data_IF_290637899152
#
_entry.id   IF_290637899152
#
_cell.length_a   1.000
_cell.length_b   1.000
_cell.length_c   1.000
_cell.angle_alpha   90.00
_cell.angle_beta   90.00
_cell.angle_gamma   90.00
#
_symmetry.space_group_name_H-M   'P 1'
#
loop_
_entity.id
_entity.type
_entity.pdbx_description
1 polymer ?
#
# COMPACT_ATOMS: atom_id res chain seq x y z
N UNK A 1 -18.57 -7.54 3.23
CA UNK A 1 -17.15 -8.30 3.57
C UNK A 1 -17.31 -9.95 2.67
N UNK A 2 -18.17 -10.65 3.17
CA UNK A 2 -18.23 -12.07 2.08
C UNK A 2 -17.74 -12.02 0.86
N UNK A 3 -18.58 -11.27 -0.29
CA UNK A 3 -18.32 -10.69 -1.70
C UNK A 3 -17.20 -10.67 -1.72
N UNK A 4 -16.66 -10.07 -1.06
CA UNK A 4 -14.81 -8.93 -1.02
C UNK A 4 -14.24 -9.79 -0.64
N UNK A 5 -13.99 -10.84 0.13
CA UNK A 5 -13.17 -11.99 0.34
C UNK A 5 -12.89 -13.16 -0.35
N UNK A 6 -14.39 -13.16 -1.53
CA UNK A 6 -14.78 -13.66 -2.46
C UNK A 6 -14.11 -13.62 -3.35
N UNK A 7 -14.38 -12.46 -3.82
CA UNK A 7 -13.65 -11.76 -5.26
C UNK A 7 -11.77 -11.91 -5.01
N UNK A 8 -11.24 -11.62 -3.94
CA UNK A 8 -9.85 -12.12 -3.81
C UNK A 8 -9.32 -13.13 -3.79
N UNK A 9 -10.22 -14.25 -3.18
CA UNK A 9 -10.00 -15.79 -3.71
C UNK A 9 -9.70 -15.81 -5.18
N UNK A 10 -10.91 -15.39 -5.79
CA UNK A 10 -10.97 -15.65 -7.30
C UNK A 10 -9.87 -15.00 -8.11
N UNK A 11 -8.80 -14.18 -7.69
CA UNK A 11 -7.80 -13.22 -8.38
C UNK A 11 -7.45 -13.42 -7.09
N UNK A 12 -5.84 -14.27 -6.81
CA UNK A 12 -4.80 -14.22 -5.99
C UNK A 12 -4.07 -13.63 -6.50
N UNK A 13 -4.06 -12.76 -8.09
CA UNK A 13 -2.70 -12.22 -8.37
C UNK A 13 -2.74 -11.30 -8.81
N UNK A 14 -3.90 -10.17 -8.04
CA UNK A 14 -3.78 -8.96 -8.23
C UNK A 14 -3.57 -8.60 -6.94
N UNK A 15 -2.21 -8.16 -6.22
CA UNK A 15 -2.05 -7.54 -5.52
C UNK A 15 -2.83 -5.87 -4.63
N UNK A 16 -3.42 -5.64 -5.66
CA UNK A 16 -4.33 -4.40 -5.46
C UNK A 16 -5.42 -5.31 -4.22
N UNK A 17 -6.24 -5.73 -4.73
CA UNK A 17 -7.36 -6.50 -4.61
C UNK A 17 -6.54 -6.95 -2.61
N UNK A 18 -5.38 -7.29 -2.59
CA UNK A 18 -5.01 -7.94 -0.61
C UNK A 18 -4.85 -6.40 -0.09
N UNK A 19 -4.02 -5.58 -1.34
CA UNK A 19 -4.24 -4.31 -0.41
C UNK A 19 -5.39 -3.97 0.30
N UNK A 20 -6.37 -3.65 -0.72
CA UNK A 20 -7.68 -2.69 -0.31
C UNK A 20 -8.27 -4.31 0.75
N UNK A 21 -8.26 -4.99 0.90
CA UNK A 21 -8.91 -5.76 1.77
C UNK A 21 -8.20 -5.97 2.52
N UNK A 22 -6.86 -5.72 3.15
CA UNK A 22 -5.93 -5.35 4.23
C UNK A 22 -6.61 -3.79 4.63
N UNK A 23 -6.67 -3.26 3.72
CA UNK A 23 -7.23 -1.48 4.56
C UNK A 23 -9.04 -1.98 5.10
N UNK A 24 -9.54 -2.33 4.53
CA UNK A 24 -10.82 -2.81 4.89
C UNK A 24 -10.98 -3.61 6.05
N UNK A 25 -9.95 -4.25 6.67
CA UNK A 25 -9.28 -5.31 7.78
C UNK A 25 -8.87 -4.33 9.12
N UNK A 26 -7.68 -3.27 8.28
CA UNK A 26 -7.38 -2.13 9.23
C UNK A 26 -8.33 -1.56 9.66
N UNK A 27 -9.17 -0.86 8.97
CA UNK A 27 -10.30 0.44 9.56
C UNK A 27 -11.81 -0.47 9.94
N UNK A 28 -11.76 -1.82 10.25
CA UNK A 28 -12.67 -2.64 11.10
C UNK A 28 -11.87 -3.17 12.43
N UNK A 29 -10.93 -2.72 12.84
CA UNK A 29 -9.87 -3.11 13.69
C UNK A 29 -9.57 -4.43 13.71
N UNK A 30 -9.74 -5.36 12.76
CA UNK A 30 -9.18 -6.74 12.33
C UNK A 30 -7.87 -6.50 12.28
N UNK A 31 -7.04 -6.30 13.39
CA UNK A 31 -5.33 -5.64 12.87
C UNK A 31 -4.66 -7.01 12.34
N UNK A 32 -4.81 -8.23 13.03
CA UNK A 32 -4.18 -10.02 12.53
C UNK A 32 -4.14 -10.21 11.35
N UNK A 33 -5.57 -9.64 11.14
CA UNK A 33 -6.14 -10.35 9.62
C UNK A 33 -5.31 -9.44 8.64
N UNK A 34 -5.07 -8.44 8.76
CA UNK A 34 -4.44 -7.31 8.15
C UNK A 34 -2.85 -7.27 7.96
N UNK A 35 -2.56 -7.89 8.86
CA UNK A 35 -0.81 -8.18 9.20
C UNK A 35 -0.66 -9.31 8.55
N UNK A 36 -1.69 -10.36 8.09
CA UNK A 36 -1.70 -11.02 7.66
C UNK A 36 -1.03 -11.37 6.10
N UNK A 37 -2.11 -10.72 6.11
CA UNK A 37 -1.93 -10.22 4.50
C UNK A 37 -0.74 -9.25 4.05
N UNK A 38 -0.58 -8.23 5.06
CA UNK A 38 0.42 -7.27 4.69
C UNK A 38 1.95 -8.36 4.70
N UNK A 39 2.40 -9.47 5.45
CA UNK A 39 3.58 -10.62 5.53
C UNK A 39 3.38 -11.29 4.06
N UNK A 40 2.25 -11.92 3.24
CA UNK A 40 2.34 -12.08 2.31
C UNK A 40 2.74 -11.31 1.37
N UNK A 41 2.14 -10.14 0.74
CA UNK A 41 2.23 -9.00 -0.15
C UNK A 41 3.55 -8.89 0.11
N UNK A 42 4.57 -8.77 1.12
CA UNK A 42 6.00 -8.28 1.64
C UNK A 42 6.91 -9.37 0.49
N UNK A 43 6.32 -10.45 1.11
CA UNK A 43 7.14 -12.03 0.22
C UNK A 43 7.13 -11.67 -0.98
N UNK A 44 6.10 -11.55 -1.82
CA UNK A 44 5.76 -10.94 -3.63
C UNK A 44 6.47 -10.38 -3.52
N UNK A 45 6.32 -8.94 -3.11
CA UNK A 45 7.22 -7.71 -3.21
C UNK A 45 8.43 -7.98 -3.65
N UNK A 46 8.83 -8.67 -2.38
CA UNK A 46 9.88 -9.21 -2.04
C UNK A 46 10.70 -10.41 -3.73
N UNK A 47 9.60 -10.86 -4.38
CA UNK A 47 10.26 -11.42 -5.30
C UNK A 47 9.36 -11.00 -6.54
N UNK A 48 9.08 -9.41 -6.85
CA UNK A 48 8.44 -8.53 -8.09
C UNK A 48 7.48 -9.18 -8.24
N UNK A 49 6.53 -9.41 -7.64
CA UNK A 49 5.35 -10.32 -7.70
C UNK A 49 3.75 -9.52 -7.21
N UNK A 50 4.05 -8.47 -6.24
CA UNK A 50 3.65 -6.96 -5.68
C UNK A 50 4.72 -6.22 -5.93
N UNK A 51 3.89 -4.81 -5.41
CA UNK A 51 4.38 -3.38 -5.58
C UNK A 51 4.95 -3.24 -4.22
N UNK A 52 5.68 -2.58 -3.97
CA UNK A 52 5.88 -1.89 -2.37
C UNK A 52 5.21 -0.91 -2.04
N UNK A 53 4.23 -0.39 -2.88
CA UNK A 53 3.53 0.97 -3.22
C UNK A 53 2.25 -0.20 -1.80
N UNK A 54 2.13 -1.08 -2.67
CA UNK A 54 0.50 -2.03 -1.88
C UNK A 54 1.02 -2.92 -0.23
N UNK A 55 2.21 -2.43 -0.58
CA UNK A 55 2.88 -2.88 1.17
C UNK A 55 2.63 -1.25 2.09
N UNK A 56 2.93 -0.43 1.24
CA UNK A 56 2.97 1.04 1.80
C UNK A 56 1.62 1.53 2.66
N UNK A 57 0.91 0.71 1.18
CA UNK A 57 -0.96 1.44 1.77
C UNK A 57 -1.32 0.39 2.90
N UNK A 58 -1.08 -0.80 3.13
CA UNK A 58 -1.50 -1.71 4.18
C UNK A 58 -0.55 -1.16 5.39
N UNK A 59 0.89 -0.86 5.40
CA UNK A 59 0.86 -0.37 6.73
C UNK A 59 0.57 0.89 6.78
N UNK A 60 0.17 2.23 6.09
CA UNK A 60 -0.79 3.16 6.30
C UNK A 60 -1.83 3.01 6.85
N UNK A 61 -2.75 1.96 6.37
CA UNK A 61 -3.82 1.34 6.83
C UNK A 61 -4.01 0.82 8.38
N UNK A 62 -2.73 0.47 8.69
CA UNK A 62 -2.22 0.08 10.12
C UNK A 62 -2.23 1.06 11.34
N UNK A 63 -2.03 2.06 10.22
CA UNK A 63 -0.94 3.57 11.55
C UNK A 63 0.04 3.51 11.50
N UNK A 64 0.73 2.44 10.75
CA UNK A 64 2.14 2.35 10.50
C UNK A 64 3.04 3.25 9.52
N UNK A 65 3.10 4.69 9.89
CA UNK A 65 3.62 5.74 8.71
C UNK A 65 4.49 5.34 8.54
N UNK A 66 5.86 5.18 9.34
CA UNK A 66 7.16 5.06 9.08
C UNK A 66 7.73 4.28 8.08
N UNK A 67 7.14 2.85 8.16
CA UNK A 67 7.15 1.78 7.63
C UNK A 67 6.68 1.79 6.44
N UNK A 68 5.49 2.55 5.95
CA UNK A 68 4.78 3.06 4.93
C UNK A 68 5.24 3.78 4.33
N UNK A 69 6.35 4.54 4.88
CA UNK A 69 7.05 5.70 4.16
C UNK A 69 8.61 4.96 3.59
N UNK A 70 8.94 4.17 4.25
CA UNK A 70 10.24 3.44 3.91
C UNK A 70 9.50 2.28 2.79
N UNK A 71 8.57 1.95 2.46
CA UNK A 71 8.27 0.83 1.36
C UNK A 71 7.93 1.87 0.21
N UNK A 72 7.03 3.03 0.54
CA UNK A 72 7.21 3.88 -0.56
C UNK A 72 8.37 3.89 -1.32
N UNK A 73 9.70 4.93 -0.78
CA UNK A 73 11.09 4.78 -1.24
C UNK A 73 11.63 3.87 -1.47
N UNK A 74 11.29 2.61 -1.04
CA UNK A 74 11.81 1.24 -2.12
C UNK A 74 11.03 1.01 -3.23
N UNK A 75 9.37 1.58 -2.91
CA UNK A 75 9.34 1.62 -4.22
C UNK A 75 9.86 2.24 -5.45
N UNK A 76 10.30 3.77 -5.18
CA UNK A 76 10.61 4.72 -5.73
C UNK A 76 12.01 4.69 -6.45
N UNK A 77 12.65 3.25 -5.59
CA UNK A 77 14.00 3.13 -6.11
C UNK A 77 13.82 1.93 -7.01
N UNK A 78 13.19 0.99 -6.89
CA UNK A 78 12.85 -0.01 -7.50
C UNK A 78 12.11 0.46 -9.11
N UNK A 79 12.16 1.60 -9.44
CA UNK A 79 11.20 2.48 -10.39
C UNK A 79 9.63 1.84 -10.91
N UNK A 80 9.18 1.32 -9.51
CA UNK A 80 7.80 0.61 -9.30
C UNK A 80 7.12 1.11 -10.21
N UNK A 81 6.21 0.73 -11.44
CA UNK A 81 5.56 1.33 -12.12
C UNK A 81 4.21 1.84 -12.00
N UNK A 82 4.00 1.50 -10.30
CA UNK A 82 2.68 1.61 -10.18
C UNK A 82 2.93 3.06 -9.08
N UNK A 83 3.82 3.63 -9.20
CA UNK A 83 4.24 4.57 -8.15
C UNK A 83 3.29 5.78 -8.80
N UNK A 84 2.98 6.37 -9.94
CA UNK A 84 2.29 6.80 -10.98
C UNK A 84 0.55 6.62 -10.09
N UNK A 85 0.12 5.67 -9.64
CA UNK A 85 -1.45 5.29 -8.65
C UNK A 85 -1.11 6.01 -6.95
N UNK A 86 0.08 6.60 -6.97
CA UNK A 86 0.55 6.62 -5.33
C UNK A 86 -0.73 7.89 -4.80
N UNK A 87 -0.88 9.16 -5.85
CA UNK A 87 -1.72 9.57 -5.59
C UNK A 87 -3.31 9.41 -4.89
N UNK A 88 -3.60 8.58 -5.58
CA UNK A 88 -5.29 8.16 -5.86
C UNK A 88 -5.60 6.96 -4.87
N UNK A 89 -4.83 6.61 -3.61
CA UNK A 89 -5.44 5.54 -2.91
C UNK A 89 -5.18 6.34 -1.72
N UNK A 90 -6.00 6.02 -1.03
CA UNK A 90 -6.83 6.58 0.36
C UNK A 90 -6.11 6.25 1.52
N UNK A 91 -6.43 5.07 1.02
CA UNK A 91 -5.12 4.26 2.70
C UNK A 91 -3.72 5.86 2.84
N UNK A 92 -3.52 6.27 2.02
CA UNK A 92 -2.01 6.72 1.75
C UNK A 92 -2.36 8.40 2.28
N UNK A 93 -4.11 9.20 2.48
CA UNK A 93 -4.05 10.06 3.07
C UNK A 93 -3.21 10.46 4.28
N UNK A 94 -3.40 9.85 5.41
CA UNK A 94 -2.55 9.84 6.67
C UNK A 94 -0.70 10.35 6.46
N UNK A 95 -0.63 9.66 5.58
CA UNK A 95 1.18 10.30 4.94
C UNK A 95 1.08 11.63 4.60
N UNK A 96 0.02 11.89 3.53
CA UNK A 96 -0.04 13.26 3.15
C UNK A 96 0.65 15.11 3.61
N UNK A 97 -0.08 14.88 5.01
CA UNK A 97 0.87 15.47 6.27
C UNK A 97 2.42 15.23 6.11
N UNK A 98 2.83 14.51 5.95
CA UNK A 98 4.40 14.04 6.49
C UNK A 98 5.31 14.69 5.19
N UNK A 99 6.15 15.65 5.89
CA UNK A 99 7.31 16.12 4.72
C UNK A 99 7.64 15.51 3.72
N UNK A 100 8.32 13.96 4.71
CA UNK A 100 8.91 13.20 3.42
C UNK A 100 8.06 12.71 2.58
N UNK A 101 7.05 12.70 2.93
CA UNK A 101 5.73 12.25 1.40
C UNK A 101 5.77 13.23 0.27
N UNK A 102 5.58 14.59 0.40
CA UNK A 102 5.75 15.10 -0.45
C UNK A 102 7.06 15.48 -1.05
N UNK A 103 8.57 15.49 -0.51
CA UNK A 103 9.53 15.01 -1.15
C UNK A 103 9.49 14.27 -1.84
N UNK A 104 8.95 12.11 -1.63
CA UNK A 104 8.59 11.97 -2.34
C UNK A 104 8.41 12.21 -3.64
N UNK A 105 7.14 12.70 -3.58
CA UNK A 105 6.11 12.79 -4.92
C UNK A 105 6.41 13.68 -5.82
N UNK A 106 7.12 14.93 -5.34
CA UNK A 106 8.63 15.55 -6.06
C UNK A 106 9.51 14.97 -6.70
N UNK A 107 10.05 13.78 -6.07
CA UNK A 107 11.29 13.32 -6.75
C UNK A 107 10.95 12.52 -7.45
N UNK A 108 9.61 11.88 -7.75
CA UNK A 108 8.97 10.93 -8.52
C UNK A 108 8.54 12.04 -9.94
N UNK A 109 8.39 13.19 -9.65
CA UNK A 109 7.83 13.96 -10.72
C UNK A 109 5.97 14.17 -10.87
N UNK A 110 5.76 13.71 -9.78
CA UNK A 110 4.14 13.71 -9.68
C UNK A 110 3.59 14.37 -8.81
N UNK A 111 2.25 15.04 -9.85
CA UNK A 111 1.77 16.84 -9.18
C UNK A 111 1.41 16.72 -7.66
N UNK A 112 1.41 17.61 -6.79
CA UNK A 112 1.25 17.87 -5.52
C UNK A 112 0.07 18.04 -5.42
N UNK A 113 -0.92 17.55 -5.15
CA UNK A 113 -2.58 17.91 -5.10
C UNK A 113 -2.17 18.45 -3.28
N UNK A 114 -2.85 19.67 -3.73
CA UNK A 114 -2.61 20.23 -2.31
C UNK A 114 -4.09 20.46 -1.66
#
# INVERSE_FOLDING_TARGET
>A
MKEFEQAVQSSPESSIYQSMLAFVYAQNGRIEEARKILGDVIGEAQGDRASWQDVAGIYAALGEKDHALVALEMAFQRRDSRMTMLLNHEALMPLRSDPRFSALVRRAGLPEHN
#
